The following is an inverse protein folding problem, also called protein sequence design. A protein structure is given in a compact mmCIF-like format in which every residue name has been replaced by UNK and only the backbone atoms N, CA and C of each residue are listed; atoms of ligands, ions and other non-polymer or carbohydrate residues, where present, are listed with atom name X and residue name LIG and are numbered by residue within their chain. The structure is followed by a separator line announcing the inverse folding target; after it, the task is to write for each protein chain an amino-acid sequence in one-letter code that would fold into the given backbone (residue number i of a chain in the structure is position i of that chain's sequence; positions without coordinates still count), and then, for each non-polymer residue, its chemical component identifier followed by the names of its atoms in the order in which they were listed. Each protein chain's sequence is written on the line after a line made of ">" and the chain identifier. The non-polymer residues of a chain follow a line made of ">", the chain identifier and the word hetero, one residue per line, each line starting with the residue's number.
data_IF_179233208573
#
_entry.id   IF_179233208573
#
_cell.length_a   1.000
_cell.length_b   1.000
_cell.length_c   1.000
_cell.angle_alpha   90.00
_cell.angle_beta   90.00
_cell.angle_gamma   90.00
#
_symmetry.space_group_name_H-M   'P 1'
#
loop_
_entity.id
_entity.type
_entity.pdbx_description
1 polymer ?
#
# COMPACT_ATOMS: atom_id res chain seq x y z
N UNK A 1 17.97 10.88 0.41
CA UNK A 1 18.85 11.87 -0.32
C UNK A 1 18.19 13.28 0.30
N UNK A 2 18.73 13.68 1.25
CA UNK A 2 18.67 14.98 1.80
C UNK A 2 19.08 16.24 0.90
N UNK A 3 18.02 16.52 0.54
CA UNK A 3 17.44 18.23 -0.41
C UNK A 3 18.63 19.00 0.55
N UNK A 4 19.32 20.02 0.34
CA UNK A 4 20.03 20.47 0.96
C UNK A 4 18.93 22.09 1.78
N UNK A 5 17.82 21.80 1.18
CA UNK A 5 16.69 22.93 1.09
C UNK A 5 15.81 22.39 2.27
N UNK A 6 15.33 21.19 2.16
CA UNK A 6 13.75 20.71 2.92
C UNK A 6 14.61 20.15 4.37
N UNK A 7 14.15 20.47 5.59
CA UNK A 7 14.53 20.23 6.98
C UNK A 7 12.50 19.59 7.42
N UNK A 8 12.82 18.32 7.94
CA UNK A 8 11.81 17.44 7.55
C UNK A 8 11.50 17.11 9.20
N UNK A 9 10.24 17.44 9.97
CA UNK A 9 10.25 17.27 11.15
C UNK A 9 8.78 16.18 11.60
N UNK A 10 8.84 15.11 11.82
CA UNK A 10 7.84 14.52 12.29
C UNK A 10 7.00 14.50 13.58
N UNK A 11 5.78 14.24 12.76
CA UNK A 11 4.56 14.87 14.48
C UNK A 11 3.23 13.77 13.74
N UNK A 12 3.34 13.03 15.30
CA UNK A 12 2.67 11.58 15.86
C UNK A 12 1.89 12.05 17.07
N UNK A 13 0.91 11.19 16.85
CA UNK A 13 -0.17 11.53 18.38
C UNK A 13 0.49 10.59 19.39
N UNK A 14 0.25 10.83 20.69
CA UNK A 14 1.15 10.43 21.71
C UNK A 14 0.63 8.97 21.70
N UNK A 15 1.56 8.07 21.97
CA UNK A 15 1.98 6.71 22.34
C UNK A 15 2.29 5.92 23.14
N UNK A 16 2.28 5.11 23.77
CA UNK A 16 2.18 4.71 25.03
C UNK A 16 3.31 3.63 25.20
N UNK A 17 3.62 3.29 23.82
CA UNK A 17 5.05 2.70 23.81
C UNK A 17 5.89 3.31 22.59
N UNK A 18 6.91 3.34 22.54
CA UNK A 18 7.87 3.67 20.57
C UNK A 18 7.16 2.97 19.62
N UNK A 19 7.93 3.22 18.56
CA UNK A 19 7.71 2.32 17.58
C UNK A 19 8.75 0.76 17.75
N UNK A 20 8.41 0.18 17.35
CA UNK A 20 8.93 -1.46 17.30
C UNK A 20 10.57 -1.55 16.24
N UNK A 21 11.37 -2.15 16.41
CA UNK A 21 12.43 -2.22 15.53
C UNK A 21 12.21 -2.11 14.48
N UNK A 22 12.35 -1.27 13.23
CA UNK A 22 12.25 -1.67 11.95
C UNK A 22 11.29 -0.25 11.52
N UNK A 23 10.28 -0.18 12.40
CA UNK A 23 9.23 0.98 11.85
C UNK A 23 9.59 2.94 12.85
N UNK A 24 11.00 2.87 13.24
CA UNK A 24 11.46 3.83 13.99
C UNK A 24 11.55 5.36 12.29
N UNK A 25 11.13 6.24 12.63
CA UNK A 25 11.10 7.20 11.81
C UNK A 25 12.59 7.19 11.64
N UNK A 26 13.18 7.92 10.17
CA UNK A 26 14.53 7.94 10.43
C UNK A 26 14.60 9.97 10.18
N UNK A 27 13.55 10.41 11.04
CA UNK A 27 13.74 11.77 11.10
C UNK A 27 13.16 12.25 12.86
N UNK A 28 13.38 13.45 13.60
CA UNK A 28 12.87 13.71 14.39
C UNK A 28 11.74 13.59 14.41
N UNK A 29 11.07 13.37 15.49
CA UNK A 29 9.20 12.67 15.68
C UNK A 29 8.63 13.54 17.21
N UNK A 30 8.48 14.99 17.34
CA UNK A 30 7.60 15.30 18.04
C UNK A 30 6.38 15.07 18.29
N UNK A 31 5.66 14.77 19.55
CA UNK A 31 4.48 14.14 19.59
C UNK A 31 3.46 15.14 20.33
N UNK A 32 2.21 15.06 19.50
CA UNK A 32 0.67 15.78 20.33
C UNK A 32 0.24 15.28 21.27
N UNK A 33 -0.39 16.33 21.84
CA UNK A 33 -0.74 15.74 23.52
C UNK A 33 -2.15 14.67 23.58
N UNK A 34 -2.42 14.69 22.56
CA UNK A 34 -3.64 13.37 22.08
C UNK A 34 -3.06 11.70 20.97
N UNK A 35 -3.70 10.92 21.30
CA UNK A 35 -3.42 9.65 20.70
C UNK A 35 -4.47 9.21 19.70
N UNK A 36 -4.27 8.30 18.88
CA UNK A 36 -5.32 7.60 18.22
C UNK A 36 -6.40 6.93 19.48
N UNK A 37 -7.73 6.32 19.45
CA UNK A 37 -8.69 7.48 18.10
C UNK A 37 -8.66 8.69 18.36
N UNK A 38 -8.70 9.61 19.22
CA UNK A 38 -9.16 10.39 19.94
C UNK A 38 -8.55 12.11 19.17
N UNK A 39 -7.20 11.65 18.45
CA UNK A 39 -6.37 12.88 17.22
C UNK A 39 -7.75 13.13 16.54
N UNK A 40 -7.84 11.80 15.51
CA UNK A 40 -8.67 12.02 14.68
C UNK A 40 -9.84 12.22 14.59
N UNK A 41 -10.53 12.12 15.74
CA UNK A 41 -12.00 12.87 16.16
C UNK A 41 -12.05 14.26 16.30
N UNK A 42 -10.90 15.07 17.00
CA UNK A 42 -10.42 16.10 17.51
C UNK A 42 -10.16 16.86 16.06
N UNK A 43 -9.06 16.32 15.47
CA UNK A 43 -8.92 17.09 14.04
C UNK A 43 -10.49 17.03 13.39
N UNK A 44 -10.96 16.15 13.07
CA UNK A 44 -11.66 15.97 11.92
C UNK A 44 -12.97 16.97 12.84
N UNK A 45 -13.08 17.62 13.64
CA UNK A 45 -14.15 18.00 14.50
C UNK A 45 -13.64 19.54 14.92
N UNK A 46 -13.07 19.35 15.45
CA UNK A 46 -12.18 20.90 16.41
C UNK A 46 -11.08 21.46 15.55
N UNK A 47 -10.50 20.80 14.58
CA UNK A 47 -8.88 21.19 14.21
C UNK A 47 -8.18 21.78 15.24
N UNK A 48 -8.32 20.59 16.37
CA UNK A 48 -7.40 21.00 17.63
C UNK A 48 -6.28 19.26 17.89
N UNK A 49 -5.59 19.30 18.14
CA UNK A 49 -4.89 20.57 18.52
C UNK A 49 -3.92 20.81 17.08
N UNK A 50 -3.46 22.30 17.06
CA UNK A 50 -2.52 22.29 16.12
C UNK A 50 -1.37 21.49 15.87
N UNK A 51 -0.55 21.49 14.79
CA UNK A 51 0.73 21.07 14.66
C UNK A 51 1.69 22.36 14.94
N UNK A 52 1.05 23.39 14.93
CA UNK A 52 2.10 24.41 15.12
C UNK A 52 2.28 24.29 17.10
N UNK A 53 1.47 23.66 17.50
CA UNK A 53 1.68 24.11 19.12
C UNK A 53 2.93 22.98 19.32
N UNK A 54 3.16 22.04 19.00
CA UNK A 54 4.64 21.43 18.96
C UNK A 54 5.79 21.73 17.96
N UNK A 55 5.55 21.80 17.04
CA UNK A 55 6.72 22.36 16.68
C UNK A 55 6.76 23.70 16.12
N UNK A 56 7.73 24.75 15.82
CA UNK A 56 8.10 26.30 15.52
C UNK A 56 8.85 26.34 14.28
N UNK A 57 8.55 27.27 13.27
CA UNK A 57 8.65 27.71 12.32
C UNK A 57 8.72 26.62 11.03
N UNK A 58 7.84 26.15 10.71
CA UNK A 58 7.05 25.53 9.90
C UNK A 58 6.44 26.24 8.68
N UNK A 59 6.77 25.97 7.36
CA UNK A 59 6.20 26.28 6.21
C UNK A 59 5.18 25.52 5.65
N UNK A 60 5.29 24.55 5.83
CA UNK A 60 3.99 23.47 5.61
C UNK A 60 3.55 22.33 6.36
N UNK A 61 2.73 21.90 6.30
CA UNK A 61 2.50 20.57 6.66
C UNK A 61 1.83 19.27 5.63
N UNK A 62 2.39 18.35 5.87
CA UNK A 62 2.16 17.47 4.75
C UNK A 62 1.05 16.33 5.98
N UNK A 63 -0.03 16.02 5.36
CA UNK A 63 -0.93 14.98 5.89
C UNK A 63 0.05 13.52 4.86
N UNK A 64 0.12 12.43 5.98
CA UNK A 64 0.16 11.15 5.56
C UNK A 64 -0.60 10.10 4.77
N UNK A 65 -2.20 10.49 5.47
CA UNK A 65 -3.37 10.28 4.88
C UNK A 65 -4.47 10.76 4.34
N UNK A 66 -5.48 10.49 4.41
CA UNK A 66 -6.46 11.07 3.98
C UNK A 66 -7.15 11.69 5.46
N UNK A 67 -6.64 11.32 6.69
CA UNK A 67 -7.12 12.33 7.76
C UNK A 67 -6.20 13.66 7.82
N UNK A 68 -6.87 14.79 7.62
CA UNK A 68 -5.95 16.21 7.73
C UNK A 68 -5.64 16.51 8.95
N UNK A 69 -3.73 16.69 8.97
CA UNK A 69 -3.75 17.11 10.84
C UNK A 69 -4.27 18.67 10.80
N UNK A 70 -4.78 18.99 12.16
CA UNK A 70 -5.28 20.77 12.27
C UNK A 70 -4.13 21.47 11.73
N UNK A 71 -3.86 22.49 10.90
CA UNK A 71 -2.64 23.69 10.89
C UNK A 71 -3.50 24.76 10.30
N UNK A 72 -2.90 25.73 10.61
CA UNK A 72 -2.86 26.75 9.84
C UNK A 72 -1.93 27.21 8.51
N UNK A 73 -0.83 26.45 8.50
CA UNK A 73 -0.11 26.57 7.67
C UNK A 73 -0.40 25.63 6.31
N UNK A 74 -0.10 25.72 5.06
CA UNK A 74 -0.32 25.65 3.75
C UNK A 74 -0.65 24.33 3.95
N UNK A 75 -1.42 23.02 3.53
CA UNK A 75 -1.61 21.51 3.95
C UNK A 75 -1.45 21.20 2.95
N UNK A 76 -0.77 20.05 2.62
CA UNK A 76 -0.10 19.08 1.47
C UNK A 76 -0.87 17.79 1.99
N UNK A 77 -1.78 16.91 1.35
CA UNK A 77 -1.94 15.62 1.53
C UNK A 77 -1.83 14.37 0.71
N UNK A 78 -1.45 13.43 1.32
CA UNK A 78 -1.37 12.25 0.46
C UNK A 78 -2.55 11.26 0.75
N UNK A 79 -2.91 11.07 -0.45
CA UNK A 79 -4.69 10.29 -0.88
C UNK A 79 -4.03 9.12 -1.53
N UNK A 80 -4.05 8.16 -0.24
CA UNK A 80 -3.36 6.92 -0.95
C UNK A 80 -4.49 5.42 -1.90
N UNK A 81 -5.83 6.34 -1.30
CA UNK A 81 -7.67 5.25 -1.65
C UNK A 81 -8.17 6.19 -1.25
N UNK A 82 -9.30 6.63 -2.16
CA UNK A 82 -10.90 6.61 -1.93
C UNK A 82 -11.49 5.29 -1.17
N UNK A 83 -11.19 4.37 -1.44
CA UNK A 83 -11.78 2.76 -1.10
C UNK A 83 -13.44 2.97 -0.45
N UNK A 84 -13.02 3.69 0.62
CA UNK A 84 -14.48 4.13 1.21
C UNK A 84 -15.79 4.75 0.76
N UNK A 85 -15.39 5.07 -0.14
CA UNK A 85 -16.31 5.48 -1.11
C UNK A 85 -16.90 4.71 -2.15
N UNK A 86 -16.41 3.46 -2.55
CA UNK A 86 -16.61 2.85 -3.43
C UNK A 86 -17.16 1.35 -3.03
N UNK A 87 -16.29 0.91 -1.42
CA UNK A 87 -16.43 -0.13 -1.14
C UNK A 87 -16.87 0.20 0.69
N UNK A 88 -18.05 1.19 1.20
CA UNK A 88 -18.06 1.28 2.58
C UNK A 88 -18.29 -0.04 3.73
N UNK A 89 -18.47 -0.98 2.75
CA UNK A 89 -18.68 -2.56 3.47
C UNK A 89 -17.23 -2.45 3.72
N UNK A 90 -16.50 -2.49 3.28
CA UNK A 90 -14.88 -2.17 4.11
C UNK A 90 -14.62 -2.10 4.97
N UNK A 91 -15.65 -1.51 5.29
CA UNK A 91 -15.40 -0.38 6.43
C UNK A 91 -15.93 0.28 8.01
N UNK A 92 -15.53 0.36 9.40
CA UNK A 92 -16.36 0.10 10.14
C UNK A 92 -17.19 1.20 9.74
N UNK A 93 -18.74 1.65 10.55
CA UNK A 93 -19.31 2.61 10.69
C UNK A 93 -18.76 3.92 10.88
N UNK A 94 -17.72 4.01 11.82
CA UNK A 94 -17.03 5.15 12.74
C UNK A 94 -16.53 5.42 11.40
N UNK A 95 -15.76 4.74 11.04
CA UNK A 95 -14.35 4.67 10.13
C UNK A 95 -14.17 5.53 9.20
N UNK A 96 -15.84 5.02 8.50
CA UNK A 96 -16.74 5.50 7.04
C UNK A 96 -17.01 7.15 7.62
N UNK A 97 -17.71 7.35 8.79
CA UNK A 97 -18.04 9.05 9.17
C UNK A 97 -16.81 10.02 9.37
N UNK A 98 -15.23 9.13 9.89
CA UNK A 98 -14.61 10.29 9.84
C UNK A 98 -13.52 10.35 8.76
N UNK A 99 -13.83 9.62 7.60
CA UNK A 99 -13.59 9.54 6.43
C UNK A 99 -13.87 10.30 5.52
N UNK A 100 -15.10 10.34 5.43
CA UNK A 100 -16.31 11.23 4.95
C UNK A 100 -16.19 12.89 5.26
N UNK A 101 -15.83 13.08 6.40
CA UNK A 101 -15.80 14.21 7.25
C UNK A 101 -14.58 14.76 7.02
N UNK A 102 -13.36 13.79 6.90
CA UNK A 102 -11.65 14.19 6.10
C UNK A 102 -11.89 15.12 4.54
N UNK A 103 -12.63 13.68 4.31
CA UNK A 103 -12.59 14.18 2.60
C UNK A 103 -13.34 15.68 2.12
N UNK A 104 -14.40 15.57 3.38
CA UNK A 104 -14.95 17.68 3.19
C UNK A 104 -14.02 18.21 3.31
N UNK A 105 -13.13 18.54 4.99
CA UNK A 105 -12.34 19.15 4.85
C UNK A 105 -11.15 19.36 3.78
N UNK A 106 -10.86 18.32 3.28
CA UNK A 106 -9.64 18.12 2.09
C UNK A 106 -9.87 19.30 1.48
N UNK A 107 -11.55 18.79 0.53
CA UNK A 107 -11.72 19.53 -0.93
C UNK A 107 -11.94 20.88 0.10
N UNK A 108 -12.22 21.28 1.04
CA UNK A 108 -12.14 23.07 1.24
C UNK A 108 -10.50 23.78 1.61
N UNK A 109 -9.64 22.57 2.26
CA UNK A 109 -8.93 23.46 3.31
C UNK A 109 -7.35 22.82 2.36
N UNK A 110 -7.48 21.77 1.75
CA UNK A 110 -5.84 20.63 1.19
C UNK A 110 -5.37 21.68 -0.02
N UNK A 111 -4.64 22.22 0.36
CA UNK A 111 -3.67 23.29 -1.21
C UNK A 111 -2.49 22.30 -2.23
N UNK A 112 -2.40 21.46 -1.53
CA UNK A 112 -1.88 20.14 -2.52
C UNK A 112 -2.22 18.89 -2.29
N UNK A 113 -2.87 17.73 -2.98
CA UNK A 113 -3.38 16.49 -3.05
C UNK A 113 -2.27 15.84 -3.62
N UNK A 114 -1.28 14.85 -3.09
CA UNK A 114 -0.51 13.88 -3.62
C UNK A 114 -1.45 12.87 -4.16
N UNK A 115 -1.61 12.14 -5.06
CA UNK A 115 -2.09 10.95 -5.14
C UNK A 115 -1.19 9.65 -5.81
N UNK A 116 -1.21 8.50 -4.93
CA UNK A 116 0.05 7.23 -5.50
C UNK A 116 -0.57 7.01 -6.60
N UNK A 117 -1.81 6.68 -7.12
CA UNK A 117 -1.73 6.46 -8.53
C UNK A 117 -2.73 6.96 -9.36
N UNK A 118 -3.00 7.28 -10.76
CA UNK A 118 -3.68 7.43 -11.49
C UNK A 118 -5.36 7.37 -11.45
N UNK A 119 -5.61 5.62 -10.77
CA UNK A 119 -6.66 5.36 -10.22
C UNK A 119 -7.31 6.37 -9.12
N UNK A 120 -6.21 6.84 -8.23
CA UNK A 120 -6.17 7.28 -7.05
C UNK A 120 -7.03 9.12 -7.37
N UNK A 121 -6.18 9.57 -8.70
CA UNK A 121 -6.07 11.21 -9.07
C UNK A 121 -7.44 11.11 -9.69
N UNK A 122 -7.75 10.03 -10.54
CA UNK A 122 -9.36 9.68 -11.09
C UNK A 122 -10.39 9.94 -10.05
N UNK A 123 -10.25 9.66 -8.63
CA UNK A 123 -11.07 9.05 -7.65
C UNK A 123 -11.39 10.58 -6.88
N UNK A 124 -10.10 11.00 -6.96
CA UNK A 124 -9.84 12.63 -6.35
C UNK A 124 -10.64 13.50 -7.15
N UNK A 125 -10.53 13.33 -8.95
CA UNK A 125 -10.84 14.44 -9.56
C UNK A 125 -12.88 14.13 -9.56
N UNK A 126 -13.26 12.68 -9.30
CA UNK A 126 -14.58 12.57 -8.93
C UNK A 126 -15.21 12.74 -8.20
N UNK A 127 -15.04 12.62 -6.74
CA UNK A 127 -15.22 13.29 -5.49
C UNK A 127 -14.92 15.07 -5.23
N UNK A 128 -14.53 15.73 -6.51
CA UNK A 128 -14.93 17.04 -6.62
C UNK A 128 -13.35 17.53 -6.29
N UNK A 129 -12.51 17.45 -6.16
CA UNK A 129 -10.96 18.18 -6.00
C UNK A 129 -10.83 18.97 -7.38
N UNK A 130 -10.18 19.72 -7.56
CA UNK A 130 -10.13 20.70 -8.31
C UNK A 130 -8.80 20.39 -8.85
N UNK A 131 -8.13 19.91 -10.64
CA UNK A 131 -6.93 19.33 -11.27
C UNK A 131 -6.24 20.03 -10.55
N UNK A 132 -5.97 21.44 -10.48
CA UNK A 132 -4.67 22.05 -10.55
C UNK A 132 -4.11 21.90 -8.69
N UNK A 133 -4.76 21.41 -8.07
CA UNK A 133 -4.50 20.72 -6.68
C UNK A 133 -3.76 19.21 -6.74
N UNK A 134 -4.23 18.47 -7.75
CA UNK A 134 -4.05 17.41 -7.68
C UNK A 134 -2.50 16.87 -8.41
N UNK A 135 -1.68 16.29 -7.70
CA UNK A 135 -0.18 16.17 -7.92
C UNK A 135 -0.18 13.97 -8.32
N UNK A 136 0.17 13.54 -9.04
CA UNK A 136 0.26 11.78 -9.62
C UNK A 136 2.10 11.50 -8.80
N UNK A 137 1.59 11.26 -7.65
CA UNK A 137 3.14 11.06 -7.14
C UNK A 137 3.50 9.15 -6.86
N UNK A 138 3.56 8.71 -7.54
CA UNK A 138 3.42 6.99 -7.64
C UNK A 138 4.22 6.71 -6.58
N UNK A 139 4.30 5.59 -6.01
CA UNK A 139 5.04 5.06 -4.74
C UNK A 139 6.61 4.52 -4.95
N UNK A 140 7.75 4.42 -4.91
CA UNK A 140 8.48 3.83 -4.56
C UNK A 140 8.87 2.54 -4.48
N UNK A 141 9.55 1.36 -4.62
CA UNK A 141 9.81 -0.03 -3.93
C UNK A 141 11.55 -0.21 -3.70
N UNK A 142 11.64 -0.92 -2.27
CA UNK A 142 12.72 -1.19 -1.82
C UNK A 142 13.28 -2.32 -1.99
N UNK A 143 14.42 -2.42 -2.56
CA UNK A 143 15.02 -3.60 -3.51
C UNK A 143 16.05 -4.29 -2.40
N UNK A 144 15.89 -5.80 -2.03
CA UNK A 144 17.38 -5.96 -1.35
C UNK A 144 18.00 -6.68 -2.40
N UNK A 145 19.08 -6.96 -2.01
CA UNK A 145 19.69 -8.16 -2.24
C UNK A 145 19.59 -9.35 -1.57
N UNK A 146 18.94 -10.62 -1.93
CA UNK A 146 18.85 -11.72 -1.30
C UNK A 146 20.61 -12.90 -1.65
N UNK A 147 20.48 -12.99 0.22
CA UNK A 147 21.51 -13.81 -0.21
C UNK A 147 21.67 -15.26 0.04
N UNK A 148 22.50 -16.34 -0.56
CA UNK A 148 21.73 -17.18 -0.03
C UNK A 148 22.35 -17.96 1.64
N UNK A 149 22.53 -17.13 2.43
CA UNK A 149 21.91 -17.02 3.91
C UNK A 149 20.67 -17.07 3.79
N UNK A 150 20.06 -15.46 3.83
CA UNK A 150 18.75 -15.39 3.80
C UNK A 150 17.90 -16.27 2.52
N UNK A 151 17.70 -16.75 1.90
CA UNK A 151 17.27 -18.22 1.00
C UNK A 151 16.89 -19.56 2.06
N UNK A 152 18.48 -19.67 2.51
CA UNK A 152 18.26 -21.05 3.78
C UNK A 152 17.82 -20.27 4.58
N UNK A 153 17.89 -19.49 5.63
CA UNK A 153 16.84 -19.28 6.47
C UNK A 153 16.06 -18.70 6.33
N UNK A 154 15.19 -18.04 5.38
CA UNK A 154 13.58 -18.32 5.03
C UNK A 154 13.20 -19.77 4.53
N UNK A 155 14.02 -20.77 4.29
CA UNK A 155 13.57 -21.72 3.43
C UNK A 155 13.31 -22.11 5.12
N UNK A 156 14.19 -22.73 5.91
CA UNK A 156 13.91 -23.30 7.49
C UNK A 156 13.00 -22.68 7.86
N UNK A 157 12.97 -21.52 8.37
CA UNK A 157 11.69 -20.72 9.42
C UNK A 157 10.41 -21.12 8.33
N UNK A 158 10.28 -21.15 7.49
CA UNK A 158 8.50 -21.32 7.41
C UNK A 158 8.41 -22.16 6.65
N UNK A 159 9.46 -23.81 6.24
CA UNK A 159 9.44 -24.36 5.52
C UNK A 159 9.19 -24.34 4.54
N UNK A 160 9.19 -23.32 3.30
CA UNK A 160 8.69 -23.53 2.22
C UNK A 160 8.58 -24.68 1.45
N UNK A 161 7.53 -25.32 0.43
CA UNK A 161 7.71 -26.00 -0.65
C UNK A 161 8.95 -25.43 -1.92
N UNK A 162 9.27 -26.80 -2.56
CA UNK A 162 9.77 -26.13 -3.86
C UNK A 162 8.62 -25.34 -5.26
N UNK A 163 7.49 -25.65 -4.52
CA UNK A 163 6.70 -24.68 -5.72
C UNK A 163 5.46 -24.73 -4.88
N UNK A 164 5.30 -22.68 -5.24
CA UNK A 164 4.08 -22.76 -4.13
C UNK A 164 3.25 -21.13 -4.86
N UNK A 165 2.28 -20.85 -4.11
CA UNK A 165 1.69 -19.72 -4.94
C UNK A 165 2.04 -18.94 -3.66
N UNK A 166 2.43 -17.56 -3.59
CA UNK A 166 2.50 -16.92 -2.40
C UNK A 166 1.18 -15.41 -2.82
N UNK A 167 0.62 -15.18 -1.56
CA UNK A 167 -0.10 -14.05 -1.31
C UNK A 167 0.38 -13.32 -0.54
N UNK A 168 0.66 -11.71 0.09
CA UNK A 168 0.78 -11.19 1.30
C UNK A 168 0.20 -9.93 1.28
N UNK A 169 -0.59 -9.72 2.17
CA UNK A 169 -1.44 -8.73 2.75
C UNK A 169 -1.70 -9.07 3.98
N UNK A 170 -2.39 -8.28 4.44
CA UNK A 170 -3.43 -8.13 6.02
C UNK A 170 -4.80 -8.53 5.16
N UNK A 171 -5.46 -9.67 6.05
CA UNK A 171 -6.95 -10.55 5.85
C UNK A 171 -7.81 -10.04 5.66
N UNK A 172 -8.08 -8.72 4.65
CA UNK A 172 -9.12 -7.67 4.31
C UNK A 172 -9.97 -8.46 3.38
N UNK A 173 -11.35 -8.13 3.72
CA UNK A 173 -12.22 -8.76 2.24
C UNK A 173 -11.72 -8.03 1.30
N UNK A 174 -10.91 -6.70 0.83
CA UNK A 174 -10.88 -5.88 -0.04
C UNK A 174 -9.79 -6.36 -1.17
N UNK A 175 -8.82 -7.49 -0.09
CA UNK A 175 -7.71 -8.42 -1.02
C UNK A 175 -8.49 -9.39 -1.70
N UNK A 176 -9.40 -10.12 -1.22
CA UNK A 176 -10.18 -10.83 -2.21
C UNK A 176 -9.79 -12.39 -1.67
N UNK A 177 -9.06 -12.70 -0.85
CA UNK A 177 -8.56 -14.03 -0.46
C UNK A 177 -9.18 -14.94 -0.30
N UNK A 178 -10.77 -14.99 -0.07
CA UNK A 178 -12.09 -15.86 -0.31
C UNK A 178 -11.70 -16.67 -1.73
N UNK A 179 -11.39 -15.58 -2.49
CA UNK A 179 -11.88 -16.23 -3.86
C UNK A 179 -10.52 -16.43 -4.27
N UNK A 180 -8.89 -16.29 -4.25
CA UNK A 180 -8.27 -16.71 -4.42
C UNK A 180 -7.90 -18.13 -3.59
N UNK A 181 -8.21 -18.43 -2.54
CA UNK A 181 -8.23 -19.67 -1.63
C UNK A 181 -9.29 -20.44 -3.00
N UNK A 182 -10.47 -20.14 -3.29
CA UNK A 182 -11.47 -21.07 -4.13
C UNK A 182 -10.96 -21.35 -5.38
N UNK A 183 -9.76 -20.34 -6.22
CA UNK A 183 -9.24 -20.61 -7.37
C UNK A 183 -8.52 -21.67 -7.29
N UNK A 184 -7.64 -21.50 -6.07
CA UNK A 184 -6.41 -22.68 -6.29
C UNK A 184 -6.63 -24.18 -5.66
N UNK A 185 -7.99 -23.97 -4.70
CA UNK A 185 -8.48 -25.41 -4.42
C UNK A 185 -9.21 -25.82 -5.95
N UNK A 186 -9.49 -25.60 -7.01
CA UNK A 186 -10.47 -25.96 -8.14
C UNK A 186 -9.36 -26.70 -8.46
N UNK A 187 -8.06 -26.07 -8.75
CA UNK A 187 -7.11 -26.42 -9.86
C UNK A 187 -6.58 -27.86 -9.07
N UNK A 188 -6.57 -29.31 -9.75
CA UNK A 188 -6.13 -30.28 -9.11
C UNK A 188 -4.85 -30.61 -8.94
N UNK A 189 -3.64 -29.87 -9.65
CA UNK A 189 -2.14 -29.85 -9.60
C UNK A 189 -1.49 -28.43 -9.13
N UNK A 190 -2.55 -27.38 -8.52
CA UNK A 190 -2.18 -26.44 -7.86
C UNK A 190 -1.06 -26.41 -7.00
N UNK A 191 0.14 -25.83 -7.52
CA UNK A 191 1.06 -25.38 -5.71
C UNK A 191 0.74 -25.24 -4.83
N UNK A 192 0.84 -25.28 -3.70
CA UNK A 192 0.22 -25.06 -2.30
C UNK A 192 0.31 -23.70 -2.29
N UNK A 193 -0.78 -22.77 -1.70
CA UNK A 193 -0.90 -21.40 -1.14
C UNK A 193 -0.49 -20.90 -0.26
N UNK A 194 0.83 -20.28 -0.03
CA UNK A 194 0.87 -19.39 1.18
C UNK A 194 0.47 -17.96 1.16
N UNK A 195 0.31 -17.83 2.51
CA UNK A 195 -0.40 -16.50 2.82
C UNK A 195 0.67 -15.92 4.19
N UNK A 196 0.79 -15.09 3.81
CA UNK A 196 2.04 -13.73 4.28
C UNK A 196 1.13 -12.85 4.83
N UNK A 197 0.73 -12.83 5.97
CA UNK A 197 0.11 -11.23 6.65
C UNK A 197 -0.37 -11.26 7.59
N UNK A 198 -0.71 -10.71 8.53
CA UNK A 198 -1.57 -10.66 9.89
C UNK A 198 -3.00 -10.84 9.60
N UNK A 199 -3.17 -11.28 10.72
CA UNK A 199 -4.84 -11.56 10.86
C UNK A 199 -5.40 -9.81 10.96
N UNK A 200 -6.33 -9.66 10.19
CA UNK A 200 -7.08 -7.77 9.68
C UNK A 200 -9.00 -8.71 9.74
N UNK A 201 -9.17 -7.76 9.82
CA UNK A 201 -11.15 -7.84 9.68
C UNK A 201 -11.66 -8.39 8.67
N UNK A 202 -12.18 -9.59 8.61
CA UNK A 202 -13.14 -9.79 7.61
C UNK A 202 -13.43 -11.77 7.66
N UNK A 203 -14.55 -11.77 7.06
CA UNK A 203 -14.84 -13.42 6.97
C UNK A 203 -13.54 -14.55 7.19
N UNK A 204 -13.75 -15.54 7.98
CA UNK A 204 -12.82 -16.80 8.07
C UNK A 204 -12.75 -17.18 6.67
N UNK A 205 -11.31 -17.27 6.16
CA UNK A 205 -10.80 -17.98 5.21
C UNK A 205 -11.52 -19.44 4.84
N UNK A 206 -12.34 -19.52 3.56
CA UNK A 206 -13.09 -21.08 3.59
C UNK A 206 -12.23 -21.66 4.00
N UNK A 207 -12.40 -23.02 4.71
CA UNK A 207 -11.62 -24.31 4.92
C UNK A 207 -12.05 -24.96 3.61
N UNK A 208 -10.60 -25.14 3.00
CA UNK A 208 -11.19 -25.90 0.84
C UNK A 208 -9.68 -26.91 1.66
N UNK A 209 -9.80 -28.20 1.09
CA UNK A 209 -9.45 -29.46 0.67
C UNK A 209 -8.07 -29.49 -0.38
N UNK A 210 -7.40 -28.01 -0.29
CA UNK A 210 -6.16 -27.56 -0.65
C UNK A 210 -5.13 -27.06 0.41
N UNK A 211 -3.77 -27.53 0.10
CA UNK A 211 -3.04 -27.19 1.08
C UNK A 211 -2.53 -25.30 1.16
N UNK A 212 -3.41 -24.85 2.07
CA UNK A 212 -3.22 -23.41 2.23
C UNK A 212 -2.62 -23.47 3.66
N UNK A 213 -1.22 -22.26 3.53
CA UNK A 213 -1.00 -22.77 4.76
C UNK A 213 -0.61 -21.10 4.90
N UNK A 214 -1.17 -20.81 6.21
CA UNK A 214 -0.65 -19.06 6.64
C UNK A 214 0.23 -19.21 7.75
N UNK A 215 1.32 -18.42 6.88
CA UNK A 215 2.70 -18.24 7.50
C UNK A 215 2.55 -16.68 9.15
N UNK A 216 1.30 -15.93 8.81
CA UNK A 216 1.15 -15.51 9.78
C UNK A 216 2.22 -13.88 9.21
N UNK A 217 2.39 -13.15 10.62
CA UNK A 217 3.27 -11.61 10.26
C UNK A 217 4.72 -12.55 9.59
N UNK A 218 5.19 -11.95 8.66
CA UNK A 218 6.73 -12.11 8.00
C UNK A 218 7.45 -11.04 7.99
N UNK A 219 8.28 -10.53 8.65
CA UNK A 219 8.94 -9.28 9.20
C UNK A 219 9.75 -9.14 7.52
N UNK A 220 9.77 -7.67 7.59
CA UNK A 220 10.05 -6.97 6.25
C UNK A 220 11.45 -7.65 5.20
N UNK A 221 12.37 -7.91 6.31
CA UNK A 221 13.98 -8.48 5.60
C UNK A 221 13.47 -10.04 5.33
N UNK A 222 12.91 -10.93 5.82
CA UNK A 222 12.33 -12.16 4.82
C UNK A 222 11.31 -11.72 3.69
N UNK A 223 10.63 -11.07 3.19
CA UNK A 223 9.54 -11.30 2.34
C UNK A 223 10.64 -10.89 1.15
N UNK A 224 11.76 -10.42 1.11
CA UNK A 224 12.74 -10.49 -0.50
C UNK A 224 12.75 -12.35 -1.21
N UNK A 225 13.31 -13.04 0.14
CA UNK A 225 13.59 -14.07 -0.15
C UNK A 225 12.39 -15.38 -0.62
N UNK A 226 11.14 -14.67 0.04
CA UNK A 226 10.07 -15.52 -0.14
C UNK A 226 10.02 -15.04 -1.38
N UNK A 227 9.57 -13.73 -1.97
CA UNK A 227 9.00 -13.42 -3.26
C UNK A 227 9.85 -14.15 -4.28
N UNK A 228 11.45 -13.82 -4.07
CA UNK A 228 12.21 -14.71 -5.39
C UNK A 228 11.48 -16.40 -5.20
N UNK A 229 11.38 -16.73 -4.59
CA UNK A 229 11.30 -18.33 -4.10
C UNK A 229 9.68 -18.62 -4.88
N UNK A 230 9.17 -17.83 -5.19
CA UNK A 230 7.91 -18.25 -4.94
C UNK A 230 7.35 -18.46 -6.99
N UNK A 231 6.24 -19.50 -7.36
CA UNK A 231 6.54 -19.80 -8.09
C UNK A 231 5.64 -19.04 -9.09
N UNK A 232 4.61 -18.57 -8.42
CA UNK A 232 3.64 -17.00 -8.49
C UNK A 232 3.02 -16.48 -7.55
N UNK A 233 3.22 -14.74 -7.43
CA UNK A 233 2.80 -14.36 -6.93
C UNK A 233 1.19 -13.58 -7.26
N UNK A 234 0.09 -14.26 -6.26
CA UNK A 234 -1.13 -13.70 -6.38
C UNK A 234 -1.61 -12.74 -5.97
N UNK A 235 -2.23 -11.64 -6.84
CA UNK A 235 -2.62 -10.71 -5.63
C UNK A 235 -4.14 -10.05 -6.27
N UNK A 236 -5.00 -10.78 -6.36
CA UNK A 236 -6.39 -10.36 -7.35
C UNK A 236 -7.39 -9.52 -6.10
N UNK A 237 -7.14 -8.35 -5.53
CA UNK A 237 -7.58 -7.76 -4.64
C UNK A 237 -8.86 -6.59 -5.68
N UNK A 238 -9.67 -6.63 -4.90
CA UNK A 238 -10.71 -5.93 -5.21
C UNK A 238 -10.75 -4.90 -5.58
N UNK A 239 -9.93 -4.15 -4.77
CA UNK A 239 -9.58 -2.77 -4.67
C UNK A 239 -8.29 -2.42 -3.88
N UNK A 240 -7.21 -1.10 -4.71
CA UNK A 240 -5.85 -1.11 -4.34
C UNK A 240 -5.83 0.54 -4.35
N UNK A 241 -5.22 1.38 -3.58
CA UNK A 241 -4.73 2.51 -3.64
C UNK A 241 -3.39 2.46 -4.45
N UNK A 242 -2.71 1.83 -3.96
CA UNK A 242 -1.52 1.68 -5.42
C UNK A 242 -0.65 0.10 -5.40
N UNK A 243 -0.70 -0.90 -4.68
CA UNK A 243 -0.46 -2.41 -4.64
C UNK A 243 1.15 -2.25 -4.54
N UNK A 244 1.46 -1.69 -3.63
CA UNK A 244 3.33 -2.23 -3.44
C UNK A 244 3.12 -3.29 -2.98
N UNK A 245 2.60 -4.49 -2.99
CA UNK A 245 3.04 -5.58 -2.95
C UNK A 245 3.24 -6.54 -4.30
N UNK A 246 2.77 -5.65 -5.55
CA UNK A 246 2.33 -6.33 -6.71
C UNK A 246 3.97 -5.51 -7.25
N UNK A 247 4.57 -4.37 -7.12
CA UNK A 247 5.66 -4.01 -7.37
C UNK A 247 7.13 -4.81 -6.55
N UNK A 248 6.86 -4.76 -4.94
CA UNK A 248 7.67 -5.69 -4.60
C UNK A 248 7.70 -7.14 -4.78
N UNK A 249 6.80 -7.57 -5.22
CA UNK A 249 7.10 -9.00 -5.86
C UNK A 249 8.03 -8.87 -7.40
N UNK A 250 7.45 -8.16 -8.41
CA UNK A 250 8.26 -7.56 -9.43
C UNK A 250 10.19 -7.51 -9.23
N UNK A 251 10.21 -6.59 -8.19
CA UNK A 251 11.19 -6.76 -8.19
C UNK A 251 12.18 -7.09 -7.12
N UNK A 252 11.77 -8.96 -6.58
CA UNK A 252 12.42 -9.85 -6.48
C UNK A 252 11.92 -10.51 -7.53
N UNK A 253 11.91 -10.73 -8.59
CA UNK A 253 11.52 -11.75 -9.54
C UNK A 253 10.50 -12.46 -9.75
N UNK A 254 9.09 -12.22 -8.92
CA UNK A 254 8.15 -13.61 -9.05
C UNK A 254 7.78 -13.03 -9.99
N UNK A 255 6.86 -13.91 -10.53
CA UNK A 255 5.74 -13.85 -11.39
C UNK A 255 4.57 -13.43 -11.23
N UNK A 256 3.61 -12.74 -11.46
CA UNK A 256 2.77 -11.76 -10.84
C UNK A 256 1.49 -12.07 -11.89
N UNK A 257 0.54 -12.39 -10.53
CA UNK A 257 -1.27 -12.38 -11.31
C UNK A 257 -1.76 -10.81 -10.35
N UNK A 258 -2.56 -10.33 -10.80
CA UNK A 258 -3.19 -8.90 -10.53
C UNK A 258 -4.58 -8.48 -11.11
N UNK A 259 -5.17 -7.90 -10.71
CA UNK A 259 -6.44 -7.31 -11.31
C UNK A 259 -6.22 -6.65 -12.10
N UNK A 260 -7.23 -6.60 -13.03
CA UNK A 260 -7.62 -5.59 -14.15
C UNK A 260 -8.31 -4.44 -13.67
N UNK A 261 -8.15 -3.37 -14.43
CA UNK A 261 -9.04 -2.05 -14.16
C UNK A 261 -9.26 -1.53 -12.59
N UNK A 262 -7.58 -1.94 -11.85
CA UNK A 262 -7.75 -0.73 -10.73
C UNK A 262 -6.62 -0.92 -10.72
N UNK A 263 -5.47 0.44 -9.55
CA UNK A 263 -4.64 0.58 -9.61
C UNK A 263 -2.75 0.08 -9.82
N UNK A 264 -3.54 -1.59 -9.32
CA UNK A 264 -2.47 -2.46 -9.34
C UNK A 264 -2.09 -2.71 -10.88
N UNK A 265 -3.24 -2.67 -12.03
CA UNK A 265 -2.90 -2.77 -13.69
C UNK A 265 -2.25 -2.06 -13.59
N UNK A 266 -1.91 -0.71 -13.25
CA UNK A 266 -0.99 0.80 -13.67
C UNK A 266 0.11 0.53 -13.20
N UNK A 267 0.50 -0.14 -11.98
CA UNK A 267 1.45 -0.27 -11.17
C UNK A 267 2.58 -1.50 -12.06
N UNK A 268 1.36 -2.77 -12.56
CA UNK A 268 2.23 -3.42 -13.29
C UNK A 268 2.92 -2.99 -13.96
N UNK A 269 2.34 -2.33 -15.17
CA UNK A 269 2.65 -1.85 -16.85
C UNK A 269 2.82 -2.60 -17.48
N UNK A 270 1.96 -3.64 -17.41
CA UNK A 270 2.15 -4.39 -18.57
C UNK A 270 2.83 -6.08 -18.40
N UNK A 271 3.86 -5.54 -16.86
CA UNK A 271 4.46 -7.01 -16.38
C UNK A 271 3.72 -7.93 -15.82
N UNK A 272 2.94 -7.66 -15.71
CA UNK A 272 1.69 -9.19 -14.79
C UNK A 272 0.64 -10.19 -15.46
N UNK A 273 0.16 -10.84 -15.29
CA UNK A 273 -1.04 -11.36 -15.80
C UNK A 273 -2.00 -11.03 -14.81
N UNK A 274 -2.94 -10.29 -15.88
CA UNK A 274 -4.41 -9.26 -15.71
C UNK A 274 -5.53 -10.32 -15.45
N UNK A 275 -6.10 -10.03 -14.48
CA UNK A 275 -7.61 -11.08 -14.38
C UNK A 275 -8.97 -10.09 -13.86
N UNK A 276 -9.91 -10.69 -13.97
CA UNK A 276 -11.04 -10.51 -13.29
C UNK A 276 -11.02 -10.45 -11.65
N UNK A 277 -11.12 -10.09 -11.29
CA UNK A 277 -10.50 -10.35 -9.43
C UNK A 277 -12.12 -11.08 -8.81
N UNK A 278 -13.34 -10.66 -10.00
CA UNK A 278 -14.91 -11.03 -9.23
C UNK A 278 -15.15 -12.64 -9.98
N UNK A 279 -14.18 -13.20 -10.87
CA UNK A 279 -14.38 -14.78 -11.71
C UNK A 279 -12.98 -15.08 -11.02
N UNK A 280 -13.39 -16.38 -10.62
CA UNK A 280 -12.45 -17.90 -9.88
C UNK A 280 -12.01 -18.18 -11.43
N UNK A 281 -12.59 -18.63 -12.43
CA UNK A 281 -12.13 -19.18 -13.30
C UNK A 281 -11.17 -18.11 -14.05
N UNK A 282 -11.65 -17.02 -14.24
CA UNK A 282 -10.92 -16.09 -14.72
C UNK A 282 -9.07 -16.02 -14.01
N UNK A 283 -9.26 -16.20 -12.40
CA UNK A 283 -8.16 -16.42 -11.36
C UNK A 283 -7.14 -17.31 -11.39
N UNK A 284 -8.16 -18.53 -12.09
CA UNK A 284 -7.09 -20.09 -12.16
C UNK A 284 -6.74 -20.12 -13.59
N UNK A 285 -7.12 -19.63 -14.62
CA UNK A 285 -6.88 -19.23 -15.99
C UNK A 285 -5.31 -18.27 -16.18
N UNK A 286 -5.43 -17.17 -14.80
CA UNK A 286 -4.38 -16.09 -14.59
C UNK A 286 -3.25 -16.71 -14.37
N UNK A 287 -3.58 -17.77 -13.18
CA UNK A 287 -2.21 -18.33 -12.43
C UNK A 287 -1.81 -19.48 -13.11
N UNK A 288 -2.36 -20.41 -14.16
CA UNK A 288 -1.90 -21.00 -15.17
C UNK A 288 -0.83 -20.45 -15.87
N UNK A 289 -1.23 -19.43 -16.88
CA UNK A 289 -0.65 -18.45 -17.62
C UNK A 289 0.44 -17.92 -17.04
N UNK A 290 0.61 -17.34 -15.56
CA UNK A 290 1.74 -16.84 -14.82
C UNK A 290 2.73 -18.20 -14.81
N UNK A 291 2.18 -19.54 -14.62
CA UNK A 291 2.99 -20.42 -13.94
C UNK A 291 3.68 -20.72 -15.70
N UNK A 292 2.96 -20.97 -16.81
CA UNK A 292 3.32 -21.50 -18.27
C UNK A 292 4.21 -20.15 -18.97
N UNK A 293 4.57 -18.92 -18.43
CA UNK A 293 5.56 -17.94 -18.83
C UNK A 293 5.91 -16.98 -17.97
N UNK A 294 6.66 -18.00 -16.91
CA UNK A 294 7.31 -17.44 -15.02
C UNK A 294 8.26 -16.58 -15.65
N UNK A 295 9.07 -17.04 -16.86
CA UNK A 295 10.86 -16.22 -17.01
C UNK A 295 10.54 -14.71 -18.37
N UNK A 296 9.36 -14.54 -18.78
CA UNK A 296 8.92 -13.94 -19.45
C UNK A 296 8.15 -12.62 -18.15
N UNK A 297 7.90 -13.23 -17.37
CA UNK A 297 7.26 -12.20 -16.72
C UNK A 297 7.96 -11.88 -15.24
N UNK A 298 8.82 -12.72 -14.90
CA UNK A 298 10.11 -12.21 -14.40
C UNK A 298 11.00 -11.42 -14.83
N UNK A 299 11.43 -11.49 -16.02
CA UNK A 299 12.52 -10.45 -16.82
C UNK A 299 11.36 -9.09 -17.17
N UNK A 300 10.56 -8.93 -17.44
CA UNK A 300 9.32 -7.75 -17.64
C UNK A 300 8.70 -7.13 -15.94
N UNK A 301 8.85 -8.08 -14.80
CA UNK A 301 8.33 -7.27 -13.89
C UNK A 301 9.88 -6.71 -13.40
N UNK A 302 11.09 -7.46 -13.45
CA UNK A 302 12.40 -6.71 -12.90
C UNK A 302 12.86 -5.44 -13.68
N UNK A 303 12.16 -5.35 -15.05
CA UNK A 303 12.50 -4.18 -15.84
C UNK A 303 11.42 -3.05 -15.05
N UNK A 304 10.25 -3.11 -15.06
CA UNK A 304 8.94 -2.30 -14.56
C UNK A 304 9.64 -1.69 -13.33
N UNK A 305 9.94 -2.92 -12.78
CA UNK A 305 10.66 -2.34 -10.84
C UNK A 305 11.70 -1.45 -10.71
N UNK A 306 12.34 -1.28 -11.79
CA UNK A 306 13.20 -0.25 -11.68
C UNK A 306 13.12 1.13 -11.61
N UNK A 307 12.05 1.49 -12.41
CA UNK A 307 11.25 2.58 -12.79
C UNK A 307 10.26 2.74 -11.63
N UNK A 308 10.12 2.21 -10.54
CA UNK A 308 9.77 2.82 -9.35
C UNK A 308 10.10 2.83 -8.07
N UNK A 309 11.00 4.18 -7.97
CA UNK A 309 12.41 5.00 -7.15
C UNK A 309 11.35 5.41 -6.06
N UNK A 310 11.82 5.32 -5.12
CA UNK A 310 11.89 6.63 -3.81
C UNK A 310 12.20 7.42 -4.21
N UNK A 311 13.36 7.54 -5.09
CA UNK A 311 14.01 8.78 -5.17
C UNK A 311 12.84 9.72 -5.72
N UNK A 312 12.30 9.43 -7.10
CA UNK A 312 11.25 9.97 -7.80
C UNK A 312 10.05 10.47 -6.98
N UNK A 313 9.99 9.45 -6.21
CA UNK A 313 8.66 10.05 -5.18
C UNK A 313 8.76 10.97 -4.41
N UNK A 314 10.56 11.33 -3.86
CA UNK A 314 10.79 12.34 -3.28
C UNK A 314 11.05 13.60 -3.73
N UNK A 315 11.01 13.21 -5.05
CA UNK A 315 11.41 14.70 -6.08
C UNK A 315 10.19 14.90 -6.93
N UNK A 316 9.23 14.40 -6.67
CA UNK A 316 8.14 15.05 -7.29
C UNK A 316 6.97 15.34 -5.64
N UNK A 317 7.41 14.64 -4.32
CA UNK A 317 6.96 15.32 -3.52
C UNK A 317 7.67 17.13 -3.36
N UNK A 318 8.49 17.06 -3.31
CA UNK A 318 9.16 17.82 -2.88
C UNK A 318 8.91 19.44 -4.01
N UNK A 319 8.57 19.17 -4.90
CA UNK A 319 8.05 19.97 -5.88
C UNK A 319 7.01 20.24 -6.42
N UNK A 320 6.02 19.29 -5.39
CA UNK A 320 4.78 19.59 -4.82
C UNK A 320 4.74 20.80 -3.59
N UNK A 321 5.76 20.60 -2.97
CA UNK A 321 5.80 21.20 -1.46
C UNK A 321 6.38 22.82 -1.86
N UNK A 322 7.02 22.89 -3.15
CA UNK A 322 7.25 24.32 -4.08
C UNK A 322 6.45 25.00 -4.40
N UNK A 323 5.38 23.73 -5.04
CA UNK A 323 4.46 24.49 -5.64
C UNK A 323 3.74 25.11 -4.65
N UNK A 324 3.48 24.37 -4.13
CA UNK A 324 2.13 25.14 -2.63
C UNK A 324 3.07 26.20 -1.73
N UNK A 325 3.90 25.90 -1.89
CA UNK A 325 4.41 27.82 -1.15
C UNK A 325 4.66 28.75 -2.05
N UNK A 326 4.55 28.56 -3.71
CA UNK A 326 4.43 29.89 -4.17
C UNK A 326 3.21 30.16 -4.74
N UNK A 327 1.83 29.52 -4.67
CA UNK A 327 0.84 29.62 -4.29
C UNK A 327 -0.04 30.08 -2.91
N UNK A 328 1.16 30.09 -1.84
CA UNK A 328 0.22 30.81 -0.62
C UNK A 328 0.74 31.66 -0.08
#
# INVERSE_FOLDING_TARGET
>A
METPEIELIGVAGRHRHGPTAGFTPPVPVTTLPLGSPWLYETWTRFRWPLVESVVDNIDLVHGTSIIPPATRKPLVVTVHDLAFLHHPEFFTKRGNKVFRRSLKMLLDDAAMVLCSSEATMHDCRAAGFDEERLRHVPLGVTTHDVTDVDRRRVQATYELPEKFILFVGTLEPRKNLSRLIQAVSSMRDAPPLLIAGMEGWGEEAPVLNHDVRFLGFVPAHNLPAIYEACTVFAFPSIFEGYGLPVIEAMAHGAPVVTSRGISTEEVAGGAAVLVDPLNVDSIVDGIRKAMSSADELRARGLERARDASWATTAELTVAAYRDTLERA
#
